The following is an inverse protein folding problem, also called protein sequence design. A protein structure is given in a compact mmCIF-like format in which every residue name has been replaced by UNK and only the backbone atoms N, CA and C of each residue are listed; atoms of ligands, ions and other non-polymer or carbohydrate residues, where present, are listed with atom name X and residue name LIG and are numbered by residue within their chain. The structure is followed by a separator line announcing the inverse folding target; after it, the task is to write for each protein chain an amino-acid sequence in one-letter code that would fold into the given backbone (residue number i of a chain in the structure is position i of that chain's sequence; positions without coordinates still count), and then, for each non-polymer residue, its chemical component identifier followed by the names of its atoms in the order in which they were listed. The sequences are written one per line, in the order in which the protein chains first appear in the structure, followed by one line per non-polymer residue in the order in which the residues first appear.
data_IF_366252796169
#
_entry.id   IF_366252796169
#
_cell.length_a   1.000
_cell.length_b   1.000
_cell.length_c   1.000
_cell.angle_alpha   90.00
_cell.angle_beta   90.00
_cell.angle_gamma   90.00
#
_symmetry.space_group_name_H-M   'P 1'
#
loop_
_entity.id
_entity.type
_entity.pdbx_description
1 polymer ?
#
# COMPACT_ATOMS: atom_id res chain seq x y z
N UNK A 1 -26.93 13.74 2.92
CA UNK A 1 -26.32 13.46 4.15
C UNK A 1 -26.43 11.98 3.99
N UNK A 2 -25.52 11.24 4.04
CA UNK A 2 -25.21 9.76 3.36
C UNK A 2 -24.85 8.58 4.57
N UNK A 3 -25.76 7.63 4.74
CA UNK A 3 -25.66 6.35 4.93
C UNK A 3 -25.25 6.03 7.02
N UNK A 4 -24.40 6.96 7.29
CA UNK A 4 -23.26 6.74 8.60
C UNK A 4 -24.03 7.48 9.44
N UNK A 5 -25.06 8.32 9.27
CA UNK A 5 -26.23 8.63 10.45
C UNK A 5 -27.25 7.46 11.04
N UNK A 6 -27.53 6.47 10.21
CA UNK A 6 -28.22 5.37 10.24
C UNK A 6 -28.18 4.10 11.15
N UNK A 7 -27.34 4.34 10.82
CA UNK A 7 -26.48 3.03 11.96
C UNK A 7 -26.15 3.41 13.31
N UNK A 8 -25.75 4.56 13.22
CA UNK A 8 -25.81 5.47 15.01
C UNK A 8 -27.26 5.12 16.18
N UNK A 9 -28.35 5.18 15.06
CA UNK A 9 -29.76 5.44 15.58
C UNK A 9 -30.22 3.56 16.60
N UNK A 10 -29.60 2.56 15.32
CA UNK A 10 -29.83 1.46 16.10
C UNK A 10 -29.29 0.47 17.07
N UNK A 11 -28.16 0.80 16.83
CA UNK A 11 -27.06 0.54 18.14
C UNK A 11 -27.19 0.79 19.64
N UNK A 12 -28.28 1.83 19.83
CA UNK A 12 -28.33 2.43 21.04
C UNK A 12 -29.55 1.59 21.76
N UNK A 13 -30.46 0.63 21.39
CA UNK A 13 -31.42 0.02 21.84
C UNK A 13 -30.99 -1.40 22.62
N UNK A 14 -30.15 -2.27 22.95
CA UNK A 14 -29.85 -3.71 23.53
C UNK A 14 -28.96 -3.52 24.76
N UNK A 15 -28.85 -2.64 25.12
CA UNK A 15 -27.99 -2.54 26.05
C UNK A 15 -28.86 -2.95 27.67
N UNK A 16 -30.16 -2.51 28.18
CA UNK A 16 -30.73 -3.33 29.34
C UNK A 16 -31.41 -4.39 29.06
N UNK A 17 -31.10 -5.37 30.23
CA UNK A 17 -31.68 -6.62 30.27
C UNK A 17 -30.92 -7.66 30.54
N UNK A 18 -29.61 -7.81 30.87
CA UNK A 18 -28.95 -9.00 31.34
C UNK A 18 -28.25 -8.33 32.32
N UNK A 19 -28.16 -8.19 33.74
CA UNK A 19 -27.68 -8.34 35.03
C UNK A 19 -28.72 -8.95 35.90
N UNK A 20 -28.84 -9.83 36.42
CA UNK A 20 -29.05 -10.01 38.27
C UNK A 20 -28.90 -11.35 37.96
N UNK A 21 -27.48 -12.01 38.55
CA UNK A 21 -27.49 -13.91 39.45
C UNK A 21 -26.49 -14.30 38.98
N UNK A 22 -24.94 -13.54 39.38
CA UNK A 22 -24.41 -14.78 40.23
C UNK A 22 -23.56 -13.96 40.39
N UNK A 23 -23.44 -14.00 41.81
CA UNK A 23 -22.15 -13.67 42.93
C UNK A 23 -22.04 -15.38 43.73
N UNK A 24 -20.48 -15.37 43.32
CA UNK A 24 -20.22 -16.15 44.10
C UNK A 24 -18.65 -15.71 44.77
N UNK A 25 -18.39 -16.80 45.60
CA UNK A 25 -17.22 -15.96 46.69
C UNK A 25 -17.43 -17.21 47.93
N UNK A 26 -16.81 -17.58 49.02
CA UNK A 26 -15.56 -17.66 48.96
C UNK A 26 -15.06 -19.00 49.77
N UNK A 27 -13.75 -19.30 49.11
CA UNK A 27 -12.88 -20.61 49.68
C UNK A 27 -12.53 -20.48 50.91
N UNK A 28 -11.82 -21.42 51.84
CA UNK A 28 -11.08 -21.33 52.38
C UNK A 28 -10.82 -22.86 53.30
N UNK A 29 -9.64 -23.73 53.25
CA UNK A 29 -9.23 -24.79 53.73
C UNK A 29 -9.66 -25.34 55.81
N UNK A 30 -9.14 -25.94 55.81
CA UNK A 30 -8.23 -26.93 57.20
C UNK A 30 -9.16 -27.43 58.02
N UNK A 31 -8.48 -28.45 58.18
CA UNK A 31 -8.61 -29.74 59.04
C UNK A 31 -8.21 -29.10 60.74
N UNK A 32 -9.22 -30.12 61.64
CA UNK A 32 -8.72 -30.17 63.21
C UNK A 32 -9.80 -31.05 63.87
N UNK A 33 -9.66 -32.09 64.36
CA UNK A 33 -10.27 -32.67 65.11
C UNK A 33 -9.89 -32.57 66.95
N UNK A 34 -10.45 -32.82 67.70
CA UNK A 34 -11.42 -33.36 68.50
C UNK A 34 -12.74 -33.29 68.88
N UNK A 35 -14.25 -34.15 69.17
CA UNK A 35 -15.02 -34.58 70.34
C UNK A 35 -15.04 -34.12 71.77
N UNK A 36 -16.30 -34.24 72.40
CA UNK A 36 -17.47 -35.09 72.48
C UNK A 36 -18.77 -34.49 72.90
N UNK A 37 -20.05 -35.09 72.36
CA UNK A 37 -21.24 -35.12 73.40
C UNK A 37 -22.29 -36.16 72.71
N UNK A 38 -22.23 -37.22 73.77
CA UNK A 38 -23.20 -38.44 73.51
C UNK A 38 -24.38 -38.17 72.69
N UNK A 39 -25.07 -39.04 72.25
CA UNK A 39 -26.17 -40.00 72.33
C UNK A 39 -26.39 -41.20 71.82
N UNK A 40 -25.62 -42.27 72.05
CA UNK A 40 -26.49 -43.57 71.83
C UNK A 40 -27.37 -44.09 72.21
N UNK A 41 -28.53 -45.25 71.72
CA UNK A 41 -28.64 -46.13 70.32
C UNK A 41 -30.41 -45.62 70.11
N UNK A 42 -30.31 -46.16 68.53
CA UNK A 42 -31.51 -47.16 68.51
C UNK A 42 -31.50 -47.37 66.83
N UNK A 43 -31.14 -48.62 66.63
CA UNK A 43 -31.40 -49.15 65.15
C UNK A 43 -32.32 -48.61 64.29
N UNK A 44 -32.56 -47.70 63.40
CA UNK A 44 -33.00 -48.54 62.11
C UNK A 44 -32.11 -48.28 60.06
N UNK A 45 -31.95 -48.96 59.81
CA UNK A 45 -32.07 -49.26 58.57
C UNK A 45 -33.55 -49.42 58.39
N UNK A 46 -33.42 -48.17 56.71
CA UNK A 46 -34.00 -48.91 55.56
C UNK A 46 -33.17 -48.14 54.34
N UNK A 47 -32.95 -49.06 53.53
CA UNK A 47 -32.69 -48.33 52.50
C UNK A 47 -33.48 -47.95 52.10
N UNK A 48 -33.13 -46.62 51.78
CA UNK A 48 -33.51 -45.52 50.72
C UNK A 48 -32.81 -44.35 50.34
N UNK A 49 -31.59 -44.54 49.14
CA UNK A 49 -30.86 -43.35 48.63
C UNK A 49 -30.65 -43.74 47.49
N UNK A 50 -31.40 -44.99 46.23
CA UNK A 50 -31.40 -45.04 44.95
C UNK A 50 -32.16 -44.19 43.94
N UNK A 51 -33.02 -43.68 44.54
CA UNK A 51 -34.08 -42.58 43.95
C UNK A 51 -33.35 -41.37 43.77
N UNK A 52 -32.81 -40.60 44.84
CA UNK A 52 -31.79 -39.72 45.07
C UNK A 52 -30.62 -39.59 44.18
N UNK A 53 -30.07 -40.55 44.23
CA UNK A 53 -28.54 -41.18 43.19
C UNK A 53 -29.26 -40.89 41.95
N UNK A 54 -30.21 -42.08 41.53
CA UNK A 54 -31.11 -41.83 40.12
C UNK A 54 -31.16 -40.32 39.61
N UNK A 55 -32.34 -39.76 40.54
CA UNK A 55 -32.31 -38.27 39.85
C UNK A 55 -31.36 -37.30 39.64
N UNK A 56 -30.02 -37.69 40.44
CA UNK A 56 -28.81 -36.34 40.68
C UNK A 56 -27.99 -36.79 39.33
N UNK A 57 -27.86 -37.85 39.14
CA UNK A 57 -27.23 -38.60 37.38
C UNK A 57 -27.70 -37.91 36.16
N UNK A 58 -29.12 -38.47 36.66
CA UNK A 58 -30.03 -37.68 34.98
C UNK A 58 -29.92 -36.33 34.93
N UNK A 59 -29.82 -35.55 35.76
CA UNK A 59 -29.42 -34.59 36.26
C UNK A 59 -28.18 -33.55 35.76
N UNK A 60 -27.58 -34.46 35.94
CA UNK A 60 -25.89 -34.43 35.18
C UNK A 60 -25.56 -34.72 33.74
N UNK A 61 -26.07 -35.89 33.33
CA UNK A 61 -25.96 -36.15 32.13
C UNK A 61 -27.15 -35.47 31.22
N UNK A 62 -28.26 -34.42 31.92
CA UNK A 62 -28.82 -33.65 30.86
C UNK A 62 -27.76 -32.38 31.02
N UNK A 63 -26.92 -31.90 32.12
CA UNK A 63 -26.08 -31.09 31.99
C UNK A 63 -25.08 -30.87 30.78
N UNK A 64 -24.13 -32.20 31.08
CA UNK A 64 -23.22 -32.36 30.28
C UNK A 64 -24.05 -32.44 28.75
N UNK A 65 -25.33 -33.05 28.83
CA UNK A 65 -25.16 -32.99 27.15
C UNK A 65 -25.74 -31.56 26.56
N UNK A 66 -25.90 -31.08 27.47
CA UNK A 66 -26.42 -29.56 27.58
C UNK A 66 -25.27 -28.30 27.42
N UNK A 67 -24.05 -28.87 28.07
CA UNK A 67 -22.74 -28.10 28.27
C UNK A 67 -21.86 -28.54 26.70
N UNK A 68 -22.27 -30.19 26.14
CA UNK A 68 -21.41 -30.58 24.62
C UNK A 68 -22.30 -29.73 23.50
N UNK A 69 -23.34 -29.30 23.73
CA UNK A 69 -24.15 -28.53 22.55
C UNK A 69 -23.81 -27.18 22.39
N UNK A 70 -23.82 -26.79 23.98
CA UNK A 70 -23.42 -24.88 23.29
C UNK A 70 -21.95 -25.10 23.04
N UNK A 71 -20.83 -26.10 23.49
CA UNK A 71 -19.47 -25.93 23.22
C UNK A 71 -19.53 -25.91 21.41
N UNK A 72 -20.34 -27.27 21.15
CA UNK A 72 -20.28 -27.60 19.81
C UNK A 72 -20.99 -26.02 18.31
N UNK A 73 -21.98 -25.37 19.51
CA UNK A 73 -22.16 -24.60 18.66
C UNK A 73 -21.04 -23.29 18.74
N UNK A 74 -20.38 -23.32 19.38
CA UNK A 74 -19.69 -22.08 19.87
C UNK A 74 -18.22 -22.46 18.72
N UNK A 75 -18.41 -24.03 18.91
CA UNK A 75 -16.78 -24.15 18.11
C UNK A 75 -17.29 -24.13 16.56
N UNK A 76 -18.37 -24.10 15.77
CA UNK A 76 -19.38 -23.71 14.84
C UNK A 76 -19.15 -22.17 14.08
N UNK A 77 -19.28 -21.65 15.08
CA UNK A 77 -19.76 -19.96 14.94
C UNK A 77 -17.97 -19.65 14.86
N UNK A 78 -17.28 -19.92 15.87
CA UNK A 78 -15.88 -20.36 15.55
C UNK A 78 -15.07 -20.03 14.61
N UNK A 79 -15.00 -21.32 13.60
CA UNK A 79 -15.43 -22.28 12.35
C UNK A 79 -15.50 -21.30 11.28
N UNK A 80 -16.60 -20.78 11.61
CA UNK A 80 -17.57 -19.95 10.75
C UNK A 80 -16.78 -18.47 10.57
N UNK A 81 -16.17 -17.42 11.65
CA UNK A 81 -15.35 -16.44 11.76
C UNK A 81 -14.58 -16.52 11.32
N UNK A 82 -13.63 -17.46 11.61
CA UNK A 82 -12.32 -18.04 10.92
C UNK A 82 -11.95 -18.28 9.41
N UNK A 83 -13.32 -18.72 8.81
CA UNK A 83 -13.30 -18.89 7.21
C UNK A 83 -13.78 -17.58 6.49
N UNK A 84 -14.47 -16.91 7.53
CA UNK A 84 -14.69 -14.98 7.06
C UNK A 84 -13.22 -14.28 7.37
N UNK A 85 -12.64 -14.16 8.32
CA UNK A 85 -11.13 -13.99 8.51
C UNK A 85 -10.37 -14.17 7.23
N UNK A 86 -9.85 -15.72 7.03
CA UNK A 86 -9.13 -15.93 6.26
C UNK A 86 -9.63 -15.98 4.89
N UNK A 87 -10.58 -15.00 4.23
CA UNK A 87 -11.32 -14.82 2.86
C UNK A 87 -11.11 -13.27 2.93
N UNK A 88 -11.62 -12.98 3.90
CA UNK A 88 -11.36 -11.14 4.06
C UNK A 88 -9.16 -11.30 4.06
N UNK A 89 -8.81 -11.65 4.21
CA UNK A 89 -7.17 -11.63 4.43
C UNK A 89 -6.69 -12.23 2.99
N UNK A 90 -7.38 -12.91 2.39
CA UNK A 90 -6.80 -13.39 0.95
C UNK A 90 -7.21 -11.71 0.02
N UNK A 91 -8.69 -11.45 0.23
CA UNK A 91 -8.99 -10.27 -0.41
C UNK A 91 -7.99 -8.91 -0.44
N UNK A 92 -7.77 -8.55 0.62
CA UNK A 92 -7.29 -7.52 1.43
C UNK A 92 -5.48 -7.64 0.59
N UNK A 93 -5.07 -9.03 1.11
CA UNK A 93 -3.49 -9.37 0.05
C UNK A 93 -3.76 -8.90 -1.50
N UNK A 94 -4.83 -9.97 -2.06
CA UNK A 94 -4.79 -9.62 -3.38
C UNK A 94 -4.66 -8.00 -3.69
N UNK A 95 -5.38 -7.06 -3.17
CA UNK A 95 -6.00 -5.42 -3.46
C UNK A 95 -4.47 -5.06 -3.13
N UNK A 96 -3.92 -5.37 -2.29
CA UNK A 96 -2.63 -4.99 -1.60
C UNK A 96 -1.53 -5.10 -2.92
N UNK A 97 -1.60 -6.46 -3.49
CA UNK A 97 -0.83 -6.70 -4.93
C UNK A 97 -1.05 -5.67 -6.55
N UNK A 98 -2.80 -5.84 -6.41
CA UNK A 98 -2.61 -5.26 -7.65
C UNK A 98 -2.62 -3.62 -7.20
N UNK A 99 -2.56 -3.09 -6.37
CA UNK A 99 -2.04 -1.82 -5.87
C UNK A 99 -0.58 -1.78 -5.72
N UNK A 100 0.00 -2.30 -5.64
CA UNK A 100 1.78 -2.70 -6.21
C UNK A 100 2.01 -2.68 -6.77
N UNK A 101 1.76 -3.27 -8.13
CA UNK A 101 1.83 -3.14 -9.60
C UNK A 101 1.30 -1.82 -9.80
N UNK A 102 0.13 -1.34 -10.36
CA UNK A 102 -0.39 -0.14 -10.15
C UNK A 102 0.65 0.84 -9.67
N UNK A 103 0.89 0.69 -8.24
CA UNK A 103 1.99 1.86 -8.48
C UNK A 103 3.38 1.72 -8.72
N UNK A 104 3.70 1.13 -9.16
CA UNK A 104 5.36 0.40 -10.03
C UNK A 104 4.76 0.59 -11.44
N UNK A 105 3.56 0.63 -12.08
CA UNK A 105 3.58 1.19 -13.42
C UNK A 105 3.33 2.70 -13.09
N UNK A 106 2.60 3.16 -12.78
CA UNK A 106 2.56 4.48 -12.43
C UNK A 106 3.80 5.38 -12.45
N UNK A 107 4.52 4.80 -11.15
CA UNK A 107 6.09 4.93 -10.82
C UNK A 107 7.22 5.11 -12.21
N UNK A 108 6.58 4.07 -12.97
CA UNK A 108 7.37 3.68 -14.41
C UNK A 108 7.52 4.46 -15.54
N UNK A 109 6.48 4.78 -15.68
CA UNK A 109 5.71 5.48 -16.71
C UNK A 109 6.03 7.40 -16.61
N UNK A 110 5.39 7.82 -15.26
CA UNK A 110 6.47 8.93 -14.94
C UNK A 110 7.90 9.41 -14.92
N UNK A 111 8.84 8.38 -14.64
CA UNK A 111 10.31 8.39 -15.19
C UNK A 111 10.26 8.29 -16.28
N UNK A 112 9.58 7.85 -17.46
CA UNK A 112 9.84 7.71 -18.73
C UNK A 112 9.50 8.93 -19.12
N UNK A 113 8.68 9.85 -18.97
CA UNK A 113 7.87 10.41 -19.03
C UNK A 113 8.81 12.08 -18.53
N UNK A 114 9.13 11.98 -17.17
CA UNK A 114 10.29 12.96 -16.97
C UNK A 114 11.45 12.82 -17.74
N UNK A 115 12.12 11.45 -18.56
CA UNK A 115 13.39 11.54 -19.79
C UNK A 115 12.90 12.17 -20.86
N UNK A 116 11.74 11.29 -21.14
CA UNK A 116 10.94 12.04 -22.42
C UNK A 116 11.17 13.95 -22.82
N UNK A 117 10.90 14.68 -21.29
CA UNK A 117 10.46 15.87 -21.24
C UNK A 117 12.07 16.55 -21.25
N UNK A 118 13.18 15.82 -20.35
CA UNK A 118 14.32 16.26 -20.32
C UNK A 118 15.11 16.38 -21.54
N UNK A 119 14.79 14.76 -22.54
CA UNK A 119 15.40 14.41 -23.70
C UNK A 119 14.63 15.78 -25.16
N UNK A 120 13.54 16.37 -24.83
CA UNK A 120 13.21 17.07 -25.43
C UNK A 120 13.93 18.42 -25.60
N UNK A 121 13.89 18.63 -24.18
CA UNK A 121 14.40 20.40 -23.75
C UNK A 121 15.80 20.20 -24.08
N UNK A 122 16.71 19.01 -24.04
CA UNK A 122 18.17 19.40 -24.75
C UNK A 122 18.14 19.58 -26.34
N UNK A 123 16.88 18.80 -27.17
CA UNK A 123 16.79 19.17 -28.27
C UNK A 123 15.92 20.48 -28.63
N UNK A 124 15.29 21.26 -27.83
CA UNK A 124 15.24 22.61 -28.07
C UNK A 124 16.19 23.45 -27.97
N UNK A 125 16.89 23.30 -26.68
CA UNK A 125 18.30 24.01 -26.55
C UNK A 125 19.29 23.81 -27.79
N UNK A 126 19.69 23.08 -28.15
CA UNK A 126 20.31 23.15 -29.17
C UNK A 126 20.42 23.39 -30.83
N UNK A 127 18.56 22.70 -30.91
CA UNK A 127 18.07 23.74 -31.73
C UNK A 127 18.28 25.07 -31.95
N UNK A 128 17.89 25.96 -30.65
CA UNK A 128 18.13 27.15 -30.63
C UNK A 128 19.63 27.34 -30.41
N UNK A 129 20.88 26.82 -30.29
CA UNK A 129 21.95 27.05 -30.43
C UNK A 129 22.61 26.92 -31.87
N UNK A 130 22.16 26.30 -32.58
CA UNK A 130 22.32 26.18 -34.20
C UNK A 130 21.66 27.39 -34.48
N UNK A 131 20.61 27.53 -34.49
CA UNK A 131 19.97 29.04 -34.97
C UNK A 131 20.80 30.00 -35.11
N UNK A 132 21.34 30.44 -33.03
CA UNK A 132 22.46 31.90 -33.20
C UNK A 132 23.76 31.24 -34.01
N UNK A 133 23.74 29.55 -33.66
CA UNK A 133 25.23 30.05 -34.45
C UNK A 133 24.93 29.84 -36.31
N UNK A 134 23.78 29.95 -36.61
CA UNK A 134 23.72 29.71 -37.91
C UNK A 134 23.52 31.26 -38.50
N UNK A 135 22.77 31.76 -37.51
CA UNK A 135 23.08 33.41 -38.07
C UNK A 135 24.32 34.70 -38.21
N UNK A 136 25.37 33.54 -37.06
CA UNK A 136 26.63 34.43 -36.76
C UNK A 136 27.00 34.17 -37.77
N UNK A 137 27.32 32.87 -38.56
CA UNK A 137 27.93 32.49 -39.80
C UNK A 137 27.44 33.03 -41.12
N UNK A 138 26.12 33.64 -40.99
CA UNK A 138 25.41 34.42 -42.30
C UNK A 138 25.93 35.72 -42.28
N UNK A 139 26.39 36.16 -40.62
CA UNK A 139 26.46 37.64 -40.84
C UNK A 139 28.19 37.57 -40.94
N UNK A 140 28.97 36.78 -40.86
CA UNK A 140 30.41 36.49 -41.31
C UNK A 140 30.69 36.74 -42.92
N UNK A 141 29.55 35.55 -43.43
CA UNK A 141 29.61 35.77 -44.79
C UNK A 141 28.92 36.72 -45.47
N UNK A 142 27.88 37.91 -45.02
CA UNK A 142 27.53 38.91 -45.65
C UNK A 142 28.67 39.80 -45.28
N UNK A 143 29.64 39.61 -44.32
CA UNK A 143 30.67 40.90 -43.85
C UNK A 143 31.92 40.66 -44.90
N UNK A 144 32.36 39.28 -45.04
CA UNK A 144 32.80 38.82 -46.19
C UNK A 144 32.85 39.17 -47.59
N UNK A 145 31.34 39.37 -48.01
CA UNK A 145 31.04 39.42 -49.33
C UNK A 145 30.82 41.24 -49.89
N UNK A 146 30.57 41.48 -48.69
CA UNK A 146 30.54 43.04 -48.79
C UNK A 146 32.07 43.70 -48.61
N UNK A 147 32.80 42.87 -48.13
CA UNK A 147 34.37 43.74 -47.94
C UNK A 147 35.06 43.43 -49.44
N UNK A 148 34.71 42.06 -49.55
CA UNK A 148 35.49 41.52 -51.17
C UNK A 148 34.72 42.70 -51.99
N UNK A 149 33.41 42.85 -52.09
CA UNK A 149 32.73 43.95 -53.10
C UNK A 149 33.51 45.07 -53.06
N UNK A 150 33.64 46.05 -51.92
CA UNK A 150 33.61 46.93 -51.66
C UNK A 150 35.48 47.16 -52.20
N UNK A 151 36.15 46.02 -52.71
CA UNK A 151 37.82 46.04 -52.27
C UNK A 151 38.40 46.58 -51.32
N UNK A 152 38.35 46.42 -50.52
CA UNK A 152 38.58 46.66 -48.83
C UNK A 152 39.32 45.56 -47.81
N UNK A 153 39.48 44.85 -48.73
CA UNK A 153 39.97 43.03 -48.05
C UNK A 153 41.04 42.91 -48.59
N UNK A 154 42.27 43.03 -47.72
CA UNK A 154 43.57 42.60 -48.16
C UNK A 154 43.18 41.05 -47.92
N UNK A 155 44.31 40.02 -48.95
CA UNK A 155 44.86 38.84 -48.70
C UNK A 155 44.63 38.36 -47.07
N UNK A 156 45.30 38.55 -46.47
CA UNK A 156 45.48 38.24 -45.19
C UNK A 156 44.31 38.55 -44.27
N UNK A 157 43.82 39.55 -44.39
CA UNK A 157 41.77 39.56 -43.89
C UNK A 157 40.68 38.61 -44.82
N UNK A 158 41.14 38.43 -45.57
CA UNK A 158 40.25 37.38 -46.36
C UNK A 158 40.45 36.09 -45.52
N UNK A 159 41.78 35.82 -45.61
CA UNK A 159 42.24 34.48 -45.00
C UNK A 159 41.82 34.19 -43.47
N UNK A 160 41.62 35.13 -43.00
CA UNK A 160 41.11 35.32 -41.69
C UNK A 160 39.87 35.16 -41.31
N UNK A 161 38.98 36.03 -42.06
CA UNK A 161 37.82 35.88 -42.53
C UNK A 161 37.02 34.33 -43.09
N UNK A 162 37.67 33.88 -43.74
CA UNK A 162 37.44 32.08 -44.15
C UNK A 162 37.57 31.25 -42.96
N UNK A 163 38.71 31.23 -42.53
CA UNK A 163 39.00 31.18 -41.09
C UNK A 163 38.03 30.84 -40.30
N UNK A 164 37.24 32.41 -39.41
CA UNK A 164 36.43 31.91 -39.01
C UNK A 164 35.21 31.64 -39.33
N UNK A 165 34.77 31.36 -41.17
CA UNK A 165 33.63 30.88 -41.39
C UNK A 165 33.70 29.47 -41.02
N UNK A 166 34.77 28.70 -41.60
CA UNK A 166 35.50 27.71 -41.34
C UNK A 166 35.04 26.83 -40.11
N UNK A 167 35.50 27.88 -39.01
CA UNK A 167 35.37 27.68 -37.36
C UNK A 167 33.83 27.14 -37.52
N UNK A 168 32.93 28.24 -37.29
CA UNK A 168 31.60 28.32 -37.30
C UNK A 168 31.10 27.31 -37.57
N UNK A 169 30.90 26.77 -39.16
CA UNK A 169 30.62 25.58 -40.06
C UNK A 169 31.02 24.54 -38.85
N UNK A 170 32.32 24.07 -38.67
CA UNK A 170 32.85 23.09 -37.80
C UNK A 170 31.88 23.16 -36.34
N UNK A 171 31.62 24.12 -35.81
CA UNK A 171 30.69 24.52 -34.49
C UNK A 171 29.31 24.13 -34.91
N UNK A 172 28.81 24.59 -36.05
CA UNK A 172 27.60 24.09 -36.70
C UNK A 172 27.24 22.51 -36.78
N UNK A 173 28.31 21.68 -37.14
CA UNK A 173 28.16 20.60 -37.36
C UNK A 173 28.49 19.66 -36.60
N UNK A 174 29.46 20.26 -35.27
CA UNK A 174 29.01 19.66 -33.85
C UNK A 174 28.23 19.67 -32.97
N UNK A 175 27.19 20.98 -33.09
CA UNK A 175 26.32 21.09 -32.37
C UNK A 175 24.97 20.14 -33.29
N UNK A 176 24.82 20.17 -34.14
CA UNK A 176 24.29 18.94 -35.41
C UNK A 176 24.41 17.48 -34.61
N UNK A 177 25.63 17.16 -34.70
CA UNK A 177 25.61 15.42 -34.34
C UNK A 177 25.19 15.63 -33.04
N UNK A 178 25.06 16.61 -31.86
CA UNK A 178 24.57 16.40 -30.41
C UNK A 178 23.31 16.36 -30.85
N UNK A 179 22.53 17.36 -31.82
CA UNK A 179 21.30 17.49 -31.97
C UNK A 179 20.77 15.97 -32.39
N UNK A 180 21.41 15.29 -33.46
CA UNK A 180 21.06 14.58 -33.75
C UNK A 180 21.23 12.91 -32.77
N UNK A 181 21.97 13.30 -31.95
CA UNK A 181 21.99 11.85 -29.99
C UNK A 181 20.92 12.19 -29.59
N UNK A 182 20.56 13.55 -29.37
CA UNK A 182 19.77 13.99 -28.75
C UNK A 182 18.19 13.73 -29.13
N UNK A 183 17.88 13.94 -30.61
CA UNK A 183 16.88 13.20 -31.12
C UNK A 183 16.80 11.98 -30.44
N UNK A 184 17.45 11.24 -30.92
CA UNK A 184 17.71 9.90 -30.93
C UNK A 184 17.30 8.92 -29.47
N UNK A 185 17.74 9.91 -27.93
CA UNK A 185 17.09 9.71 -26.80
C UNK A 185 15.82 9.83 -26.61
N UNK A 186 15.17 10.95 -27.63
CA UNK A 186 13.81 11.87 -27.43
C UNK A 186 13.25 9.88 -27.98
N UNK A 187 13.90 9.63 -29.34
CA UNK A 187 13.24 8.33 -30.01
C UNK A 187 12.87 7.40 -29.10
N UNK A 188 13.95 7.00 -28.30
CA UNK A 188 14.50 5.91 -27.35
C UNK A 188 13.47 6.00 -25.76
N UNK A 189 13.32 7.19 -25.65
CA UNK A 189 11.74 7.25 -24.21
C UNK A 189 10.46 7.67 -24.51
N UNK A 190 10.23 7.27 -26.11
CA UNK A 190 9.10 7.57 -26.95
C UNK A 190 8.35 6.27 -26.95
N UNK A 191 9.09 5.28 -26.88
CA UNK A 191 8.71 3.58 -27.07
C UNK A 191 8.54 3.31 -25.79
#
# INVERSE_FOLDING_TARGET
MKLQTLIAVFAGLLIAQVSFAQEVGTTTDTTTVPTPVDVKPEAVMPTENTAQTKATLEAQKKSLEAQEKAQKAQEKLAKEQAKAQKEQEKLAKEQAKAQKKQEKLAKEQAKKQERLSKANQEVSKLEAKIAKAQTALAKEQNNLTIKKAKGKLSPQDEAKLNGKILDRKQDINDLNFKLLKAKEKVNKYSI
#
